data_IF_477004053706
#
_entry.id   IF_477004053706
#
_cell.length_a   1.000
_cell.length_b   1.000
_cell.length_c   1.000
_cell.angle_alpha   90.00
_cell.angle_beta   90.00
_cell.angle_gamma   90.00
#
_symmetry.space_group_name_H-M   'P 1'
#
loop_
_entity.id
_entity.type
_entity.pdbx_description
1 polymer ?
#
# COMPACT_ATOMS: atom_id res chain seq x y z
N UNK A 1 -18.45 6.41 14.18
CA UNK A 1 -18.17 7.93 14.27
C UNK A 1 -17.03 7.73 14.42
N UNK A 2 -16.15 8.14 13.48
CA UNK A 2 -14.57 8.12 13.68
C UNK A 2 -14.24 9.48 13.96
N UNK A 3 -14.07 9.85 15.42
CA UNK A 3 -14.17 10.67 16.64
C UNK A 3 -13.02 11.64 16.10
N UNK A 4 -11.52 10.67 16.03
CA UNK A 4 -10.44 11.63 15.85
C UNK A 4 -10.03 11.95 14.61
N UNK A 5 -10.50 11.62 13.59
CA UNK A 5 -10.57 12.32 12.07
C UNK A 5 -11.73 12.14 11.22
N UNK A 6 -12.76 13.23 11.61
CA UNK A 6 -14.11 12.85 10.99
C UNK A 6 -13.81 13.21 9.39
N UNK A 7 -14.95 12.74 8.85
CA UNK A 7 -14.69 13.02 7.24
C UNK A 7 -15.25 14.43 7.27
N UNK A 8 -14.17 15.48 6.59
CA UNK A 8 -14.47 16.75 6.03
C UNK A 8 -14.77 16.81 4.81
N UNK A 9 -15.92 17.60 4.34
CA UNK A 9 -16.78 18.10 3.37
C UNK A 9 -16.21 19.55 3.90
N UNK A 10 -15.77 20.16 2.28
CA UNK A 10 -15.45 21.78 2.39
C UNK A 10 -16.20 22.26 1.41
N UNK A 11 -16.58 23.20 1.67
CA UNK A 11 -17.67 24.32 0.86
C UNK A 11 -17.10 24.86 -0.59
N UNK A 12 -16.03 25.08 -0.86
CA UNK A 12 -14.94 25.42 -1.83
C UNK A 12 -13.43 24.74 -2.03
N UNK A 13 -12.80 24.69 -3.35
CA UNK A 13 -12.06 24.41 -3.53
C UNK A 13 -10.94 24.52 -2.59
N UNK A 14 -10.98 26.09 -2.43
CA UNK A 14 -9.89 26.81 -1.67
C UNK A 14 -9.61 25.78 -0.35
N UNK A 15 -10.72 25.57 0.38
CA UNK A 15 -10.92 25.20 1.42
C UNK A 15 -10.34 23.37 1.56
N UNK A 16 -10.78 23.17 0.54
CA UNK A 16 -10.13 21.97 0.34
C UNK A 16 -8.73 21.89 0.54
N UNK A 17 -7.78 22.62 -0.35
CA UNK A 17 -6.35 22.67 -1.06
C UNK A 17 -6.04 22.92 0.64
N UNK A 18 -6.68 24.07 0.92
CA UNK A 18 -6.08 24.20 2.50
C UNK A 18 -6.67 23.31 3.44
N UNK A 19 -7.48 22.20 3.18
CA UNK A 19 -7.21 21.23 3.73
C UNK A 19 -6.34 20.53 3.91
N UNK A 20 -6.06 19.95 2.36
CA UNK A 20 -4.44 19.21 2.29
C UNK A 20 -4.09 19.47 3.06
N UNK A 21 -3.11 20.69 2.77
CA UNK A 21 -1.85 21.16 3.55
C UNK A 21 -2.30 21.09 5.06
N UNK A 22 -3.19 21.36 5.57
CA UNK A 22 -3.33 21.15 6.83
C UNK A 22 -3.47 19.12 7.00
N UNK A 23 -3.90 18.59 6.32
CA UNK A 23 -3.74 16.82 6.93
C UNK A 23 -2.38 16.68 6.53
N UNK A 24 -1.31 17.36 5.46
CA UNK A 24 -0.28 16.80 5.45
C UNK A 24 1.18 16.94 6.52
N UNK A 25 0.90 18.37 7.00
CA UNK A 25 1.41 18.84 8.36
C UNK A 25 0.76 18.10 9.91
N UNK A 26 -0.40 17.84 9.83
CA UNK A 26 -0.82 17.06 11.30
C UNK A 26 -0.44 15.54 10.92
N UNK A 27 -0.09 14.68 9.56
CA UNK A 27 -0.10 13.65 9.64
C UNK A 27 1.25 13.22 9.70
N UNK A 28 2.60 14.20 9.34
CA UNK A 28 3.76 13.98 9.26
C UNK A 28 4.20 13.33 10.57
N UNK A 29 5.30 12.35 10.39
CA UNK A 29 5.89 11.90 10.97
C UNK A 29 6.88 11.80 10.29
N UNK A 30 8.36 11.57 11.23
CA UNK A 30 10.28 11.96 10.32
C UNK A 30 10.96 10.69 11.31
N UNK A 31 10.38 9.70 11.17
CA UNK A 31 11.76 8.60 12.13
C UNK A 31 12.97 8.31 11.40
N UNK A 32 12.71 8.99 10.02
CA UNK A 32 13.98 8.39 9.81
C UNK A 32 14.80 10.21 9.08
N UNK A 33 14.23 11.02 9.43
CA UNK A 33 15.25 12.16 9.68
C UNK A 33 15.03 12.64 7.72
N UNK A 34 14.25 12.22 7.13
CA UNK A 34 13.93 13.05 5.64
C UNK A 34 14.04 14.26 5.67
N UNK A 35 14.97 14.94 4.82
CA UNK A 35 14.81 16.22 3.99
C UNK A 35 15.00 16.51 3.13
N UNK A 36 13.73 17.51 2.29
CA UNK A 36 13.62 17.80 1.45
C UNK A 36 12.32 18.58 0.59
N UNK A 37 12.05 18.83 -0.62
CA UNK A 37 10.52 19.52 -1.35
C UNK A 37 10.09 19.21 -1.78
N UNK A 38 8.70 19.29 -1.56
CA UNK A 38 7.49 18.70 -2.50
C UNK A 38 6.90 19.71 -3.20
N UNK A 39 6.78 20.35 -4.48
CA UNK A 39 5.46 21.41 -4.57
C UNK A 39 4.50 20.25 -5.45
N UNK A 40 3.59 20.81 -4.67
CA UNK A 40 2.57 20.39 -4.91
C UNK A 40 1.35 21.28 -5.80
N UNK A 41 1.23 21.14 -6.63
CA UNK A 41 0.31 21.61 -7.98
C UNK A 41 -0.98 20.98 -8.28
N UNK A 42 -2.13 21.55 -7.77
CA UNK A 42 -3.36 21.73 -8.26
C UNK A 42 -3.88 22.47 -9.51
N UNK A 43 -4.09 21.22 -10.88
CA UNK A 43 -3.85 22.40 -12.24
C UNK A 43 -5.13 22.94 -12.26
N UNK A 44 -6.54 22.75 -11.46
CA UNK A 44 -7.73 23.38 -11.92
C UNK A 44 -7.27 24.79 -10.84
N UNK A 45 -6.37 25.04 -9.84
CA UNK A 45 -6.22 26.21 -9.05
C UNK A 45 -4.42 26.57 -9.14
N UNK A 46 -4.14 26.82 -9.92
CA UNK A 46 -2.34 27.04 -9.78
C UNK A 46 -2.08 28.05 -9.35
N UNK A 47 -3.34 29.12 -8.86
CA UNK A 47 -2.60 29.81 -7.72
C UNK A 47 -2.34 29.78 -6.28
N UNK A 48 -2.69 28.69 -6.00
CA UNK A 48 -3.20 28.04 -5.02
C UNK A 48 -1.70 26.44 -4.26
N UNK A 49 -1.00 26.44 -5.06
CA UNK A 49 0.04 25.64 -5.19
C UNK A 49 0.82 25.87 -3.83
N UNK A 50 1.33 24.61 -3.78
CA UNK A 50 2.09 25.28 -2.12
C UNK A 50 3.49 24.32 -2.43
N UNK A 51 4.43 24.26 -1.64
CA UNK A 51 5.70 23.35 -1.18
C UNK A 51 5.75 22.88 0.27
N UNK A 52 5.51 21.44 0.37
CA UNK A 52 5.68 20.80 1.27
C UNK A 52 6.95 20.65 1.35
N UNK A 53 8.08 20.86 2.93
CA UNK A 53 8.96 20.90 3.12
C UNK A 53 9.47 20.29 4.10
N UNK A 54 10.16 19.01 3.82
CA UNK A 54 10.32 17.94 5.07
C UNK A 54 11.77 18.51 5.70
N UNK A 55 11.43 18.56 7.44
CA UNK A 55 12.59 18.49 8.33
C UNK A 55 11.99 18.27 9.75
N UNK A 56 12.31 18.28 10.99
CA UNK A 56 12.23 18.15 11.74
C UNK A 56 10.54 18.04 12.13
N UNK A 57 9.45 18.94 11.34
CA UNK A 57 8.42 18.91 11.00
C UNK A 57 8.12 19.58 9.79
N UNK A 58 7.07 19.32 9.09
CA UNK A 58 6.41 19.67 7.61
C UNK A 58 6.12 21.24 7.70
N UNK A 59 6.78 21.60 7.05
CA UNK A 59 6.62 23.28 6.74
C UNK A 59 5.90 23.31 5.35
N UNK A 60 4.83 24.00 5.32
CA UNK A 60 3.93 24.55 4.27
C UNK A 60 4.24 26.17 3.52
N UNK A 61 4.65 26.08 2.78
CA UNK A 61 5.12 27.37 2.39
C UNK A 61 4.47 27.73 0.87
N UNK A 62 4.16 28.97 0.77
CA UNK A 62 3.14 29.84 -0.21
C UNK A 62 3.59 30.78 -1.22
N UNK A 63 4.85 30.88 -0.87
CA UNK A 63 5.92 31.79 -1.34
C UNK A 63 7.10 31.06 -2.21
N UNK A 64 7.36 31.60 -3.37
CA UNK A 64 8.37 31.38 -4.20
C UNK A 64 8.76 29.88 -4.80
N UNK A 65 7.40 29.90 -5.37
CA UNK A 65 6.42 28.78 -6.07
C UNK A 65 7.86 28.16 -7.19
N UNK A 66 8.15 28.95 -7.59
CA UNK A 66 9.04 29.22 -9.12
C UNK A 66 10.38 28.35 -8.42
N UNK A 67 10.79 28.27 -7.30
CA UNK A 67 12.05 27.66 -6.97
C UNK A 67 12.15 26.48 -7.43
N UNK A 68 13.30 25.69 -7.69
CA UNK A 68 13.63 24.52 -7.94
C UNK A 68 13.36 23.73 -6.38
N UNK A 69 12.55 22.55 -6.87
CA UNK A 69 11.90 21.25 -5.73
C UNK A 69 12.95 20.46 -6.61
N UNK A 70 13.00 19.08 -5.62
CA UNK A 70 13.23 17.75 -5.03
C UNK A 70 12.69 17.04 -6.14
N UNK A 71 10.40 16.96 -5.76
CA UNK A 71 9.54 16.17 -6.29
C UNK A 71 8.58 17.18 -6.57
N UNK A 72 7.95 17.24 -7.47
CA UNK A 72 6.32 17.64 -7.99
C UNK A 72 5.59 17.12 -7.90
N UNK A 73 4.72 17.09 -7.57
CA UNK A 73 3.09 16.41 -7.46
C UNK A 73 2.24 17.12 -7.78
N UNK A 74 1.58 16.32 -8.71
CA UNK A 74 -0.04 17.06 -9.44
C UNK A 74 -0.95 16.80 -9.23
N UNK A 75 -2.30 17.30 -8.45
CA UNK A 75 -3.06 16.56 -7.96
C UNK A 75 -4.71 17.15 -8.04
N UNK A 76 -5.02 16.44 -8.96
CA UNK A 76 -6.93 17.28 -9.53
C UNK A 76 -7.40 17.27 -8.70
N UNK A 77 -8.39 18.36 -7.88
CA UNK A 77 -9.37 18.83 -7.24
C UNK A 77 -9.56 17.58 -6.96
N UNK A 78 -10.43 16.86 -8.07
CA UNK A 78 -11.28 16.10 -7.48
C UNK A 78 -10.86 14.90 -6.74
N UNK A 79 -9.17 14.83 -6.95
CA UNK A 79 -8.76 13.40 -6.27
C UNK A 79 -8.50 13.83 -4.92
N UNK A 80 -8.34 15.29 -4.25
CA UNK A 80 -7.75 15.74 -2.98
C UNK A 80 -9.39 15.46 -2.35
N UNK A 81 -10.50 16.04 -3.22
CA UNK A 81 -12.15 15.55 -2.43
C UNK A 81 -12.23 14.06 -2.19
N UNK A 82 -11.75 13.50 -3.42
CA UNK A 82 -11.46 11.70 -2.33
C UNK A 82 -11.35 11.59 -1.58
N UNK A 83 -9.64 11.80 -1.06
CA UNK A 83 -8.76 11.68 -0.36
C UNK A 83 -9.47 11.95 1.01
N UNK A 84 -10.08 13.28 1.03
CA UNK A 84 -11.18 13.43 2.42
C UNK A 84 -12.39 12.63 2.27
N UNK A 85 -13.38 11.93 1.52
CA UNK A 85 -14.31 11.41 1.02
C UNK A 85 -13.86 10.17 2.15
N UNK A 86 -12.80 9.24 1.75
CA UNK A 86 -12.65 8.05 1.86
C UNK A 86 -11.34 7.76 2.72
N UNK A 87 -10.99 8.66 3.44
CA UNK A 87 -9.99 8.78 4.28
C UNK A 87 -9.74 7.93 5.40
N UNK A 88 -11.04 6.50 5.50
CA UNK A 88 -10.54 5.47 6.50
C UNK A 88 -10.14 4.59 5.61
N UNK A 89 -10.02 4.63 4.21
CA UNK A 89 -9.79 3.16 3.65
C UNK A 89 -9.04 3.89 2.61
N UNK A 90 -8.73 5.11 2.45
CA UNK A 90 -7.39 5.81 1.58
C UNK A 90 -6.51 4.71 1.38
N UNK A 91 -6.22 4.10 0.09
CA UNK A 91 -5.54 3.54 -0.40
C UNK A 91 -4.96 4.12 -1.71
N UNK A 92 -3.44 5.00 -1.37
CA UNK A 92 -2.47 5.16 -2.55
C UNK A 92 -2.29 4.99 -3.65
N UNK A 93 -2.45 3.83 -3.49
CA UNK A 93 -2.27 2.59 -4.75
C UNK A 93 -3.70 2.32 -5.67
N UNK A 94 -4.67 2.63 -5.17
CA UNK A 94 -6.05 2.37 -5.29
C UNK A 94 -6.15 2.76 -7.22
N UNK A 95 -6.17 2.14 -8.18
CA UNK A 95 -5.81 3.10 -9.52
C UNK A 95 -6.55 4.29 -9.56
N UNK A 96 -7.86 4.53 -9.08
CA UNK A 96 -8.58 5.45 -9.04
C UNK A 96 -7.88 6.61 -8.45
N UNK A 97 -7.51 6.76 -7.63
CA UNK A 97 -6.18 7.44 -7.13
C UNK A 97 -5.14 8.22 -7.77
N UNK A 98 -4.17 7.31 -7.85
CA UNK A 98 -2.37 7.75 -8.07
C UNK A 98 -2.64 7.26 -9.69
N UNK A 99 -3.99 6.38 -10.31
CA UNK A 99 -4.16 7.21 -12.01
C UNK A 99 -4.10 7.95 -12.14
N UNK A 100 -4.67 9.57 -11.43
CA UNK A 100 -5.17 10.54 -11.39
C UNK A 100 -3.91 11.73 -11.17
N UNK A 101 -2.62 11.34 -10.79
CA UNK A 101 -1.80 11.78 -9.78
C UNK A 101 -0.55 11.70 -10.98
N UNK A 102 0.35 12.60 -11.28
CA UNK A 102 1.54 13.20 -11.70
C UNK A 102 2.79 12.82 -10.39
N UNK A 103 3.99 12.74 -10.97
CA UNK A 103 5.01 12.58 -10.21
C UNK A 103 6.33 12.99 -10.94
N UNK A 104 7.14 13.63 -10.88
CA UNK A 104 8.18 14.20 -11.25
C UNK A 104 9.58 14.40 -9.81
N UNK A 105 10.66 13.86 -10.41
CA UNK A 105 11.85 13.92 -9.65
C UNK A 105 11.76 13.11 -8.61
N UNK A 106 12.31 13.28 -7.09
CA UNK A 106 12.28 12.27 -6.47
C UNK A 106 11.25 11.50 -5.87
N UNK A 107 10.57 9.96 -6.09
CA UNK A 107 9.17 9.49 -5.92
C UNK A 107 9.43 9.03 -4.71
N UNK A 108 10.29 8.91 -4.09
CA UNK A 108 10.41 8.39 -2.61
C UNK A 108 9.90 10.04 -1.16
N UNK A 109 10.46 11.02 -1.77
CA UNK A 109 9.58 11.85 -1.30
C UNK A 109 8.32 11.85 -1.74
N UNK A 110 7.82 12.26 -2.74
CA UNK A 110 6.16 11.63 -3.02
C UNK A 110 5.07 10.48 -2.40
N UNK A 111 6.19 9.47 -2.29
CA UNK A 111 5.56 8.23 -1.35
C UNK A 111 5.44 8.75 0.35
N UNK A 112 6.73 9.66 0.55
CA UNK A 112 6.31 9.98 1.89
C UNK A 112 5.02 10.99 2.36
N UNK A 113 5.13 11.70 1.31
CA UNK A 113 4.19 13.06 0.91
C UNK A 113 2.30 12.00 1.30
N UNK A 114 2.41 11.24 0.07
CA UNK A 114 0.90 10.18 0.34
C UNK A 114 0.90 9.42 1.23
N UNK A 115 2.00 9.20 2.46
CA UNK A 115 1.56 8.09 3.91
C UNK A 115 1.60 9.53 4.93
N UNK A 116 1.91 10.74 4.99
CA UNK A 116 1.64 12.02 5.78
C UNK A 116 -0.03 12.07 5.70
N UNK A 117 -0.82 11.50 4.56
CA UNK A 117 -2.05 11.59 4.79
C UNK A 117 -3.30 10.38 4.95
N UNK A 118 -2.74 9.49 5.56
CA UNK A 118 -2.76 8.49 5.86
C UNK A 118 -3.59 8.43 7.46
N UNK A 119 -4.62 8.15 8.21
CA UNK A 119 -5.09 8.50 9.20
C UNK A 119 -6.32 7.54 9.49
N UNK A 120 -5.61 6.48 10.92
CA UNK A 120 -6.13 5.38 11.41
C UNK A 120 -7.26 5.82 11.63
N UNK A 121 -8.52 4.97 11.59
CA UNK A 121 -9.84 5.41 12.28
C UNK A 121 -9.75 4.99 13.45
N UNK A 122 -10.82 5.29 14.28
CA UNK A 122 -11.03 5.09 16.26
C UNK A 122 -11.50 3.49 15.62
N UNK A 123 -11.47 2.89 15.40
CA UNK A 123 -11.81 1.18 15.23
C UNK A 123 -10.38 0.55 14.69
N UNK A 124 -9.59 0.86 13.86
CA UNK A 124 -8.66 0.81 13.44
C UNK A 124 -7.24 1.32 14.78
N UNK A 125 -7.78 1.82 15.27
CA UNK A 125 -6.98 2.22 17.10
C UNK A 125 -7.53 1.26 18.12
N UNK A 126 -8.38 0.98 18.05
CA UNK A 126 -9.04 0.35 19.35
C UNK A 126 -8.20 -1.06 18.61
N UNK A 127 -8.59 -1.58 17.72
CA UNK A 127 -8.14 -2.88 17.20
C UNK A 127 -6.77 -3.26 17.07
N UNK A 128 -5.98 -2.12 17.13
CA UNK A 128 -4.11 -2.26 17.30
C UNK A 128 -3.83 -1.94 19.21
N UNK A 129 -4.75 -1.40 19.85
CA UNK A 129 -4.64 -1.41 21.15
C UNK A 129 -5.20 -2.95 22.14
N UNK A 130 -5.95 -3.50 21.43
CA UNK A 130 -6.54 -4.68 21.85
C UNK A 130 -5.60 -6.39 21.54
N UNK A 131 -4.95 -5.71 20.02
CA UNK A 131 -4.19 -6.82 19.59
C UNK A 131 -2.84 -6.20 20.26
N UNK A 132 -1.96 -5.44 20.43
CA UNK A 132 -1.02 -4.96 21.84
C UNK A 132 -1.22 -5.51 23.09
N UNK A 133 -2.39 -5.11 23.73
CA UNK A 133 -2.65 -6.36 24.60
C UNK A 133 -2.50 -7.60 25.34
N UNK A 134 -3.21 -8.35 23.97
CA UNK A 134 -3.16 -9.54 23.62
C UNK A 134 -1.83 -10.15 23.87
N UNK A 135 -1.09 -9.83 22.68
CA UNK A 135 0.24 -10.00 22.53
C UNK A 135 1.15 -9.72 23.81
N UNK A 136 0.82 -8.74 24.10
CA UNK A 136 2.06 -8.74 25.47
C UNK A 136 1.67 -9.82 26.34
N UNK A 137 0.28 -10.32 26.42
CA UNK A 137 -0.07 -11.04 27.29
C UNK A 137 0.27 -12.79 27.28
N UNK A 138 0.47 -12.47 26.02
CA UNK A 138 0.74 -13.97 25.37
C UNK A 138 2.30 -13.88 25.38
N UNK A 139 3.13 -13.02 25.52
CA UNK A 139 4.57 -12.87 25.66
C UNK A 139 5.27 -13.06 23.55
N UNK A 140 4.04 -12.44 23.06
CA UNK A 140 4.68 -12.69 21.53
C UNK A 140 5.32 -11.63 21.51
N UNK A 141 6.60 -10.82 22.55
CA UNK A 141 7.50 -9.53 21.40
C UNK A 141 8.35 -9.89 20.96
N UNK A 142 8.97 -11.60 21.09
CA UNK A 142 10.26 -12.10 20.79
C UNK A 142 9.89 -13.16 20.40
N UNK A 143 8.74 -13.29 19.52
CA UNK A 143 8.52 -15.13 18.65
C UNK A 143 9.53 -15.32 17.68
N UNK A 144 10.20 -16.27 17.87
CA UNK A 144 11.42 -17.04 17.26
C UNK A 144 11.04 -17.78 15.99
N UNK A 145 9.60 -18.33 16.68
CA UNK A 145 8.75 -19.54 15.70
C UNK A 145 7.10 -19.03 15.48
N UNK A 146 6.53 -19.59 14.26
CA UNK A 146 5.61 -19.58 13.85
C UNK A 146 4.78 -21.23 13.82
N UNK A 147 3.76 -21.17 15.04
CA UNK A 147 2.68 -22.36 14.77
C UNK A 147 2.78 -22.72 13.23
N UNK A 148 2.61 -23.75 13.29
CA UNK A 148 2.55 -24.36 11.54
C UNK A 148 0.88 -25.65 12.15
N UNK A 149 0.10 -25.18 11.34
CA UNK A 149 -1.30 -25.52 11.20
C UNK A 149 -1.36 -26.66 10.50
N UNK A 150 -1.53 -27.79 10.48
CA UNK A 150 -1.50 -28.55 9.09
C UNK A 150 -3.14 -29.18 8.93
N UNK A 151 -3.64 -28.68 7.90
CA UNK A 151 -5.10 -28.87 7.43
C UNK A 151 -6.14 -28.92 8.61
N UNK A 152 -5.99 -27.14 9.05
CA UNK A 152 -6.77 -26.55 10.10
C UNK A 152 -8.10 -26.44 9.72
N UNK A 153 -9.06 -27.24 10.56
CA UNK A 153 -10.53 -26.90 10.31
C UNK A 153 -10.76 -25.15 10.32
N UNK A 154 -11.66 -24.80 10.10
CA UNK A 154 -12.16 -23.37 9.64
C UNK A 154 -12.61 -22.50 11.39
N UNK A 155 -12.83 -23.47 12.14
CA UNK A 155 -12.87 -23.34 13.84
C UNK A 155 -11.51 -22.98 14.25
N UNK A 156 -10.63 -23.68 13.68
CA UNK A 156 -9.38 -23.55 14.65
C UNK A 156 -8.23 -22.24 13.72
N UNK A 157 -8.98 -21.83 12.29
CA UNK A 157 -9.08 -20.41 12.03
C UNK A 157 -9.31 -19.78 12.97
N UNK A 158 -10.75 -19.66 13.10
CA UNK A 158 -11.26 -18.58 13.47
C UNK A 158 -10.84 -18.29 15.15
N UNK A 159 -10.64 -19.25 15.63
CA UNK A 159 -9.83 -19.13 17.13
C UNK A 159 -8.09 -18.88 17.08
N UNK A 160 -7.30 -18.62 16.00
CA UNK A 160 -6.28 -18.17 15.91
C UNK A 160 -6.52 -16.36 15.32
N UNK A 161 -7.97 -16.34 14.64
CA UNK A 161 -7.90 -15.08 14.32
C UNK A 161 -8.21 -14.18 15.59
N UNK A 162 -9.21 -14.81 16.49
CA UNK A 162 -9.54 -13.92 17.78
C UNK A 162 -8.69 -13.79 18.79
N UNK A 163 -8.07 -14.77 18.73
CA UNK A 163 -6.40 -14.39 19.56
C UNK A 163 -5.70 -13.70 18.93
N UNK A 164 -5.67 -13.29 17.69
CA UNK A 164 -4.69 -12.71 17.52
C UNK A 164 -3.77 -13.32 17.26
N UNK A 165 -3.74 -14.46 16.68
CA UNK A 165 -1.58 -15.27 16.54
C UNK A 165 -1.71 -15.52 15.33
N UNK A 166 -0.70 -15.18 15.27
CA UNK A 166 0.03 -15.25 13.55
C UNK A 166 0.21 -16.67 13.59
N UNK A 167 -0.21 -17.50 12.47
CA UNK A 167 -0.14 -18.66 12.11
C UNK A 167 0.42 -19.02 10.68
N UNK A 168 1.13 -19.95 9.92
CA UNK A 168 1.47 -20.91 9.15
C UNK A 168 0.65 -22.19 8.77
N UNK A 169 -0.37 -22.14 7.68
CA UNK A 169 -1.12 -22.84 7.60
C UNK A 169 -0.75 -23.99 6.72
N UNK A 170 -0.47 -25.01 6.55
CA UNK A 170 0.09 -26.10 5.47
C UNK A 170 -0.98 -27.25 5.04
N UNK A 171 -0.33 -27.93 3.62
CA UNK A 171 -1.29 -29.10 3.30
C UNK A 171 -2.61 -28.82 3.10
N UNK A 172 -2.77 -27.56 2.45
CA UNK A 172 -4.12 -27.53 1.71
C UNK A 172 -3.45 -26.55 0.37
N UNK A 173 -4.58 -27.06 -0.77
CA UNK A 173 -3.92 -26.85 -2.28
C UNK A 173 -5.88 -26.12 -2.78
N UNK A 174 -5.44 -24.76 -3.17
CA UNK A 174 -6.95 -24.16 -3.82
C UNK A 174 -7.58 -24.92 -4.87
N UNK A 175 -8.39 -24.76 -5.21
CA UNK A 175 -9.00 -25.50 -6.31
C UNK A 175 -9.05 -24.01 -6.84
N UNK A 176 -8.72 -24.19 -8.36
CA UNK A 176 -8.18 -25.20 -9.02
C UNK A 176 -6.88 -25.01 -8.02
N UNK A 177 -5.62 -26.21 -8.50
CA UNK A 177 -4.64 -26.42 -7.53
C UNK A 177 -3.27 -24.81 -8.08
N UNK A 178 -2.60 -24.41 -7.69
CA UNK A 178 -2.09 -23.59 -8.03
C UNK A 178 -0.73 -23.56 -7.91
N UNK A 179 0.04 -24.64 -7.24
CA UNK A 179 1.15 -24.54 -7.23
C UNK A 179 1.95 -24.87 -8.63
N UNK A 180 1.61 -25.19 -10.02
CA UNK A 180 2.50 -25.37 -11.27
C UNK A 180 2.66 -24.01 -11.88
N UNK A 181 2.17 -22.56 -11.37
CA UNK A 181 2.09 -21.69 -11.75
C UNK A 181 3.74 -21.22 -11.29
N UNK A 182 4.22 -20.23 -12.93
CA UNK A 182 5.45 -19.95 -12.93
C UNK A 182 4.90 -18.18 -13.85
N UNK A 183 6.10 -17.52 -13.44
CA UNK A 183 5.91 -16.21 -14.42
C UNK A 183 5.22 -16.68 -15.52
N UNK A 184 5.72 -16.91 -16.32
CA UNK A 184 6.04 -16.79 -17.73
C UNK A 184 4.45 -17.21 -18.01
N UNK A 185 4.26 -18.42 -17.01
CA UNK A 185 2.52 -18.81 -17.28
C UNK A 185 1.48 -17.60 -16.84
N UNK A 186 1.95 -16.92 -16.44
CA UNK A 186 1.17 -15.93 -15.90
C UNK A 186 1.10 -14.64 -17.06
N UNK A 187 2.05 -14.46 -17.61
CA UNK A 187 2.27 -13.57 -18.72
C UNK A 187 1.51 -14.28 -20.08
N UNK A 188 1.41 -15.73 -19.97
CA UNK A 188 0.84 -15.93 -21.19
C UNK A 188 -0.81 -16.18 -21.28
N UNK A 189 -0.96 -16.67 -20.09
CA UNK A 189 -2.59 -16.07 -19.57
C UNK A 189 -3.19 -15.10 -19.32
N UNK A 190 -2.67 -14.18 -18.51
CA UNK A 190 -3.12 -12.51 -18.18
C UNK A 190 -2.36 -12.00 -18.89
N UNK A 191 -1.50 -11.96 -20.28
CA UNK A 191 -0.82 -10.95 -20.51
C UNK A 191 -1.45 -9.22 -21.01
N UNK A 192 -2.52 -9.43 -20.88
CA UNK A 192 -2.98 -8.27 -21.45
C UNK A 192 -3.55 -7.29 -19.85
N UNK A 193 -4.23 -8.06 -18.96
CA UNK A 193 -4.53 -8.07 -17.55
C UNK A 193 -3.58 -6.63 -16.73
N UNK A 194 -3.90 -5.91 -16.52
CA UNK A 194 -3.61 -4.54 -16.52
C UNK A 194 -3.08 -4.86 -14.58
N UNK A 195 -2.06 -5.23 -14.01
CA UNK A 195 -1.76 -5.68 -12.67
C UNK A 195 -0.88 -4.42 -12.13
N UNK A 196 -0.71 -3.48 -12.60
CA UNK A 196 0.15 -2.14 -11.68
C UNK A 196 -0.47 -0.97 -12.48
N UNK A 197 -0.64 0.19 -11.38
CA UNK A 197 -1.08 1.59 -11.64
C UNK A 197 0.12 2.50 -11.11
N UNK A 198 0.92 2.86 -11.18
CA UNK A 198 2.29 3.97 -10.68
C UNK A 198 1.97 5.16 -10.47
N UNK A 199 1.11 5.77 -12.14
CA UNK A 199 0.58 7.29 -12.05
C UNK A 199 -0.38 7.54 -12.99
N UNK A 200 -0.96 8.42 -13.57
CA UNK A 200 -1.91 8.93 -14.60
C UNK A 200 -1.37 8.59 -15.89
N UNK A 201 -0.63 8.40 -15.95
CA UNK A 201 0.72 7.96 -17.42
C UNK A 201 1.34 7.00 -17.42
N UNK A 202 1.03 5.92 -16.23
CA UNK A 202 1.98 4.85 -16.17
C UNK A 202 1.46 3.62 -15.89
N UNK A 203 0.62 2.62 -16.77
CA UNK A 203 -0.21 1.14 -16.46
C UNK A 203 0.69 0.61 -16.95
N UNK A 204 0.72 -0.73 -16.17
CA UNK A 204 1.76 -1.70 -16.80
C UNK A 204 0.69 -3.23 -16.87
N UNK A 205 0.63 -4.10 -17.64
CA UNK A 205 -0.17 -4.91 -17.90
C UNK A 205 0.75 -6.24 -17.36
N UNK A 206 0.43 -7.51 -17.43
CA UNK A 206 1.51 -8.91 -16.60
C UNK A 206 2.09 -9.09 -17.74
N UNK A 207 1.68 -8.80 -18.90
CA UNK A 207 3.38 -9.08 -19.93
C UNK A 207 4.23 -8.44 -19.45
N UNK A 208 4.14 -7.12 -20.03
CA UNK A 208 5.27 -5.65 -19.69
C UNK A 208 5.96 -5.93 -17.93
N UNK A 209 4.54 -6.18 -17.15
CA UNK A 209 5.76 -6.24 -15.23
C UNK A 209 6.35 -7.79 -15.62
N UNK A 210 6.09 -9.33 -16.09
CA UNK A 210 7.21 -10.26 -16.04
C UNK A 210 8.15 -10.00 -16.61
N UNK A 211 8.27 -8.93 -18.15
CA UNK A 211 9.31 -8.36 -19.16
C UNK A 211 10.67 -7.74 -17.65
N UNK A 212 9.94 -6.48 -16.93
CA UNK A 212 10.85 -6.01 -16.39
C UNK A 212 11.11 -7.13 -14.50
N UNK A 213 10.51 -8.10 -14.67
CA UNK A 213 10.86 -9.07 -13.49
C UNK A 213 12.22 -9.57 -14.12
N UNK A 214 12.30 -10.03 -15.22
CA UNK A 214 12.74 -11.28 -16.11
C UNK A 214 14.51 -9.91 -15.93
N UNK A 215 14.07 -8.66 -16.28
CA UNK A 215 15.37 -7.83 -16.85
C UNK A 215 15.74 -7.23 -15.69
N UNK A 216 15.07 -7.24 -14.21
CA UNK A 216 15.63 -7.27 -12.77
C UNK A 216 16.66 -8.41 -12.49
N UNK A 217 15.73 -9.38 -12.84
CA UNK A 217 16.82 -10.61 -12.11
C UNK A 217 18.09 -10.50 -12.70
N UNK A 218 18.05 -10.50 -13.87
CA UNK A 218 19.25 -10.66 -15.26
C UNK A 218 20.01 -9.54 -14.51
N UNK A 219 19.60 -7.72 -14.22
CA UNK A 219 20.57 -6.70 -13.81
C UNK A 219 19.64 -5.69 -12.83
N UNK A 220 19.96 -6.63 -11.56
CA UNK A 220 19.49 -5.42 -10.18
C UNK A 220 20.32 -4.52 -10.28
N UNK A 221 19.35 -3.59 -9.85
CA UNK A 221 19.35 -2.26 -9.31
C UNK A 221 19.34 -1.62 -7.90
N UNK A 222 20.05 -1.36 -7.32
CA UNK A 222 19.43 -0.51 -5.76
C UNK A 222 18.85 0.56 -5.79
N UNK A 223 18.65 1.31 -6.28
CA UNK A 223 17.84 1.96 -6.67
C UNK A 223 16.16 2.02 -6.37
N UNK A 224 15.30 1.62 -5.14
CA UNK A 224 13.88 0.75 -5.02
C UNK A 224 13.41 1.85 -4.35
N UNK A 225 12.61 2.92 -4.66
CA UNK A 225 11.03 3.50 -4.03
C UNK A 225 9.84 2.37 -3.75
N UNK A 226 9.67 2.11 -2.85
CA UNK A 226 8.40 1.64 -2.50
C UNK A 226 7.25 2.17 -3.28
N UNK A 227 6.62 1.52 -3.94
CA UNK A 227 5.02 1.98 -5.35
C UNK A 227 5.67 2.60 -6.45
N UNK A 228 6.86 2.75 -6.59
CA UNK A 228 7.33 3.35 -7.80
C UNK A 228 8.39 3.21 -8.31
N UNK A 229 9.33 2.38 -8.02
CA UNK A 229 10.58 1.81 -8.93
C UNK A 229 10.73 0.25 -9.13
N UNK A 230 10.40 -0.31 -8.01
CA UNK A 230 10.64 -1.64 -6.95
C UNK A 230 10.10 -2.37 -8.07
N UNK A 231 10.15 -3.60 -8.73
CA UNK A 231 9.47 -4.44 -9.44
C UNK A 231 8.87 -5.74 -8.68
N UNK A 232 7.68 -4.94 -8.11
CA UNK A 232 6.76 -5.03 -7.53
C UNK A 232 5.70 -4.66 -7.67
N UNK A 233 4.92 -5.61 -7.60
CA UNK A 233 2.97 -5.07 -7.37
C UNK A 233 2.64 -4.20 -6.22
N UNK A 234 3.34 -4.33 -5.61
CA UNK A 234 3.08 -3.72 -4.12
C UNK A 234 1.40 -3.92 -3.47
N UNK A 235 0.93 -4.89 -3.72
CA UNK A 235 -0.48 -5.29 -3.54
C UNK A 235 -1.77 -4.71 -3.76
N UNK A 236 -0.95 -4.77 -4.82
CA UNK A 236 -2.60 -3.77 -5.98
C UNK A 236 -3.07 -4.73 -6.04
N UNK A 237 -4.52 -4.03 -6.69
CA UNK A 237 -5.67 -5.10 -6.72
C UNK A 237 -5.61 -6.36 -7.80
N UNK A 238 -5.87 -7.37 -7.19
CA UNK A 238 -6.04 -8.65 -8.35
C UNK A 238 -6.68 -8.24 -9.35
N UNK A 239 -6.31 -8.39 -10.59
CA UNK A 239 -7.25 -8.65 -11.75
C UNK A 239 -8.76 -9.22 -11.69
N UNK A 240 -9.51 -9.26 -11.87
CA UNK A 240 -10.68 -10.23 -12.05
C UNK A 240 -10.81 -11.51 -12.77
N UNK A 241 -9.74 -11.32 -13.90
CA UNK A 241 -9.51 -11.90 -14.78
C UNK A 241 -9.00 -13.42 -14.19
N UNK A 242 -8.11 -13.04 -12.94
CA UNK A 242 -7.70 -14.05 -11.72
C UNK A 242 -8.00 -14.51 -10.93
N UNK A 243 -9.26 -14.11 -11.17
CA UNK A 243 -9.77 -14.83 -9.22
C UNK A 243 -10.34 -16.32 -9.78
N UNK A 244 -10.64 -16.97 -11.20
CA UNK A 244 -10.87 -18.06 -10.82
C UNK A 244 -9.63 -19.14 -10.68
N UNK A 245 -8.71 -18.49 -10.69
CA UNK A 245 -7.19 -19.59 -10.48
C UNK A 245 -6.61 -18.93 -9.30
N UNK A 246 -7.21 -18.04 -8.58
CA UNK A 246 -6.24 -17.57 -7.10
C UNK A 246 -7.42 -17.60 -5.85
N UNK A 247 -7.92 -18.80 -5.39
CA UNK A 247 -8.91 -18.48 -4.30
C UNK A 247 -8.70 -18.79 -3.39
N UNK A 248 -9.99 -18.18 -2.12
CA UNK A 248 -9.71 -18.66 -1.05
C UNK A 248 -9.64 -19.97 -0.07
N UNK A 249 -9.20 -20.63 0.55
CA UNK A 249 -9.41 -21.80 1.29
C UNK A 249 -10.21 -22.20 1.74
N UNK A 250 -10.45 -21.76 2.60
CA UNK A 250 -11.46 -21.76 4.14
C UNK A 250 -13.05 -21.18 4.31
N UNK A 251 -12.55 -20.07 3.63
CA UNK A 251 -13.89 -19.34 3.56
C UNK A 251 -14.50 -19.13 2.38
N UNK A 252 -15.97 -18.12 2.16
CA UNK A 252 -16.26 -17.99 0.48
C UNK A 252 -15.38 -16.45 0.40
N UNK A 253 -15.36 -15.93 -1.28
CA UNK A 253 -14.77 -15.39 -1.37
C UNK A 253 -15.58 -13.44 -0.80
N UNK A 254 -16.68 -13.87 -0.54
CA UNK A 254 -17.83 -12.70 -0.07
C UNK A 254 -17.27 -12.32 1.55
N UNK A 255 -16.49 -13.23 1.97
CA UNK A 255 -15.58 -13.18 3.64
C UNK A 255 -14.94 -12.22 3.43
N UNK A 256 -14.14 -11.97 2.53
CA UNK A 256 -13.00 -11.13 1.97
C UNK A 256 -13.27 -9.46 1.46
N UNK A 257 -12.36 -9.13 1.88
CA UNK A 257 -12.22 -7.60 0.86
C UNK A 257 -11.68 -8.06 -0.44
N UNK A 258 -11.74 -7.53 -1.22
CA UNK A 258 -11.02 -7.72 -2.70
C UNK A 258 -9.77 -8.40 -2.51
N UNK A 259 -9.51 -9.28 -3.43
CA UNK A 259 -8.11 -9.80 -3.32
C UNK A 259 -6.98 -8.57 -4.04
N UNK A 260 -5.76 -9.14 -3.12
CA UNK A 260 -4.53 -8.17 -3.65
C UNK A 260 -3.45 -9.63 -4.31
N UNK A 261 -2.84 -8.61 -5.33
CA UNK A 261 -1.90 -9.18 -5.94
C UNK A 261 -0.47 -8.74 -4.88
N UNK A 262 0.64 -10.22 -4.83
CA UNK A 262 2.14 -9.03 -4.22
C UNK A 262 2.35 -10.53 -5.41
N UNK A 263 3.40 -9.71 -6.08
CA UNK A 263 4.37 -10.35 -7.11
C UNK A 263 5.43 -9.34 -7.20
N UNK A 264 6.54 -10.22 -7.53
CA UNK A 264 7.68 -9.29 -7.95
C UNK A 264 8.83 -9.71 -7.25
N UNK A 265 9.81 -8.84 -7.40
CA UNK A 265 11.31 -9.86 -6.64
C UNK A 265 12.12 -8.22 -6.07
N UNK A 266 12.92 -8.79 -4.75
CA UNK A 266 13.87 -7.87 -4.01
C UNK A 266 15.03 -8.72 -4.07
N UNK A 267 16.32 -7.96 -3.83
CA UNK A 267 17.48 -8.63 -3.01
C UNK A 267 16.90 -8.91 -1.70
N UNK A 268 17.58 -9.70 -1.06
CA UNK A 268 17.20 -10.66 0.48
C UNK A 268 17.79 -9.75 1.23
N UNK A 269 18.88 -8.37 1.07
CA UNK A 269 18.68 -7.87 2.17
C UNK A 269 17.93 -6.55 2.35
N UNK A 270 17.46 -5.94 1.04
CA UNK A 270 16.07 -5.10 1.10
C UNK A 270 14.51 -5.70 1.25
N UNK A 271 13.74 -5.19 2.43
CA UNK A 271 12.91 -5.03 2.89
C UNK A 271 11.89 -5.01 1.29
N UNK A 272 11.05 -5.89 0.89
CA UNK A 272 10.08 -5.75 0.29
C UNK A 272 8.85 -4.62 0.49
N UNK A 273 8.29 -4.36 1.96
CA UNK A 273 7.68 -3.46 2.29
C UNK A 273 7.79 -3.01 3.86
N UNK A 274 8.19 -2.05 4.06
CA UNK A 274 8.50 -1.21 5.04
C UNK A 274 7.60 -2.12 6.22
N UNK A 275 8.29 -1.95 7.54
CA UNK A 275 7.33 -2.67 8.66
C UNK A 275 6.15 -1.47 9.21
N UNK A 276 5.24 -2.52 8.76
CA UNK A 276 3.80 -1.71 9.21
C UNK A 276 2.93 -2.16 10.05
N UNK A 277 1.59 -1.97 10.20
CA UNK A 277 0.57 -2.97 10.55
C UNK A 277 -0.51 -2.56 9.97
N UNK A 278 -1.56 -4.04 9.39
CA UNK A 278 -2.39 -3.35 8.72
C UNK A 278 -4.01 -3.54 9.80
N UNK A 279 -4.77 -2.46 9.46
CA UNK A 279 -6.05 -2.64 10.34
C UNK A 279 -6.76 -4.16 10.32
N UNK A 280 -7.10 -4.86 9.07
CA UNK A 280 -7.46 -6.15 8.88
C UNK A 280 -6.94 -7.40 9.11
N UNK A 281 -7.10 -8.63 9.52
CA UNK A 281 -6.67 -9.57 9.38
C UNK A 281 -6.38 -10.01 8.29
N UNK A 282 -4.71 -10.54 7.93
CA UNK A 282 -4.49 -10.72 5.94
C UNK A 282 -4.66 -12.19 6.25
N UNK A 283 -4.93 -12.71 5.42
CA UNK A 283 -4.33 -14.12 4.72
C UNK A 283 -3.60 -14.02 3.45
N UNK A 284 -2.35 -14.54 3.48
CA UNK A 284 -1.56 -14.24 2.70
C UNK A 284 -1.09 -16.22 2.08
N UNK A 285 -1.46 -16.07 0.80
CA UNK A 285 -1.40 -17.60 -0.16
C UNK A 285 0.46 -17.46 -0.90
N UNK A 286 1.24 -17.86 -0.26
CA UNK A 286 2.33 -17.65 -0.86
C UNK A 286 1.88 -18.96 -2.23
N UNK A 287 2.19 -18.45 -3.59
CA UNK A 287 1.73 -19.53 -5.17
C UNK A 287 3.16 -19.52 -5.43
N UNK A 288 4.44 -19.09 -6.19
CA UNK A 288 5.31 -18.94 -6.36
C UNK A 288 6.56 -18.46 -5.70
N UNK A 289 8.09 -19.06 -5.38
CA UNK A 289 8.64 -18.31 -5.12
C UNK A 289 8.61 -18.47 -3.21
N UNK A 290 9.59 -17.79 -2.28
CA UNK A 290 9.55 -18.03 -1.05
C UNK A 290 9.32 -16.36 -0.53
N UNK A 291 8.95 -15.91 0.81
CA UNK A 291 8.89 -14.84 1.64
C UNK A 291 9.50 -14.81 2.72
N UNK A 292 10.05 -14.36 3.38
CA UNK A 292 10.44 -13.77 4.26
C UNK A 292 9.67 -12.68 5.15
N UNK A 293 9.14 -13.21 6.00
CA UNK A 293 8.44 -12.51 7.14
C UNK A 293 9.07 -12.04 8.23
N UNK A 294 9.37 -10.63 9.04
CA UNK A 294 9.68 -10.45 9.98
C UNK A 294 8.03 -9.70 10.94
N UNK A 295 7.55 -10.35 11.76
CA UNK A 295 6.66 -9.73 12.80
C UNK A 295 6.29 -9.43 13.93
#
# INVERSE_FOLDING_TARGET
MNVAYPAAEFETDAATIDGLANLLRTGFENPEGIRGTVKVSVPEHPGRDFVARFGDELLIERHDLERKTDTQVTIPIATIRRIFSEFEFLDWRDPEIIGTITFEGNLGYANHLAKCCLRPSDWTMARFRRATRLHAARGYRDLTDIERLHQPTQRQILEAMEESRPVVITGLEPTPPCRDWTIDRLAERFGEAVVRVRSATRKQNMREFVQELKDFIESPYDDMVEGFVKPYTEGAALPEEMYDDFGPLFFDREDFVPPQLWLGAVPTHIPTSSLHRDPLTGFLLQVIGRKRLDL
#
